data_IF_964920644008
#
_entry.id   IF_964920644008
#
_cell.length_a   1.000
_cell.length_b   1.000
_cell.length_c   1.000
_cell.angle_alpha   90.00
_cell.angle_beta   90.00
_cell.angle_gamma   90.00
#
_symmetry.space_group_name_H-M   'P 1'
#
loop_
_entity.id
_entity.type
_entity.pdbx_description
1 polymer ?
#
# COMPACT_ATOMS: atom_id res chain seq x y z
N UNK A 1 5.64 -5.04 14.93
CA UNK A 1 7.45 -5.13 14.65
C UNK A 1 7.65 -3.94 14.62
N UNK A 2 8.63 -3.21 14.00
CA UNK A 2 9.14 -2.17 13.66
C UNK A 2 10.17 -1.93 12.50
N UNK A 3 10.20 -1.11 11.44
CA UNK A 3 10.89 -0.91 10.34
C UNK A 3 10.72 0.31 9.17
N UNK A 4 11.18 0.17 8.04
CA UNK A 4 10.89 0.70 6.76
C UNK A 4 10.77 -0.01 5.60
N UNK A 5 9.96 0.93 4.74
CA UNK A 5 9.72 -0.08 3.56
C UNK A 5 11.08 0.61 2.32
N UNK A 6 11.77 0.30 1.99
CA UNK A 6 13.09 0.36 0.75
C UNK A 6 12.51 -0.29 -0.34
N UNK A 7 12.88 0.95 -1.04
CA UNK A 7 12.28 0.23 -3.17
C UNK A 7 13.60 -0.77 -3.08
N UNK A 8 13.24 -1.67 -4.10
CA UNK A 8 13.88 -2.59 -4.43
C UNK A 8 14.66 -2.03 -6.10
N UNK A 9 14.83 -1.17 -6.64
CA UNK A 9 14.71 -0.86 -7.92
C UNK A 9 16.00 0.10 -7.40
N UNK A 10 16.41 0.89 -6.34
CA UNK A 10 17.31 1.66 -6.33
C UNK A 10 17.83 1.67 -4.45
N UNK A 11 17.46 1.11 -3.92
CA UNK A 11 17.43 0.86 -2.24
C UNK A 11 17.03 1.56 -1.08
N UNK A 12 16.37 2.97 -1.96
CA UNK A 12 16.03 3.89 -1.36
C UNK A 12 14.87 4.02 -0.21
N UNK A 13 15.39 4.42 0.68
CA UNK A 13 13.78 4.16 2.50
C UNK A 13 12.77 5.06 1.72
N UNK A 14 11.82 4.57 1.20
CA UNK A 14 10.10 4.74 0.98
C UNK A 14 9.59 5.56 1.98
N UNK A 15 9.52 4.85 3.49
CA UNK A 15 8.95 5.21 4.71
C UNK A 15 9.91 5.84 5.55
N UNK A 16 9.58 6.60 6.44
CA UNK A 16 10.11 6.61 8.07
C UNK A 16 9.79 5.08 8.28
N UNK A 17 10.31 5.15 10.23
CA UNK A 17 9.79 3.93 10.60
C UNK A 17 8.39 3.24 10.61
N UNK A 18 7.82 2.18 10.62
CA UNK A 18 6.12 2.41 10.74
C UNK A 18 6.35 0.74 11.84
N UNK A 19 5.49 1.12 12.35
CA UNK A 19 5.05 -0.02 13.69
C UNK A 19 4.02 -0.93 12.60
N UNK A 20 4.27 -2.59 12.38
CA UNK A 20 3.45 -2.98 11.76
C UNK A 20 2.70 -4.11 12.92
N UNK A 21 1.89 -4.01 13.40
CA UNK A 21 1.05 -5.10 13.45
C UNK A 21 -0.18 -5.97 12.33
N UNK A 22 -0.08 -7.69 12.93
CA UNK A 22 -0.11 -8.33 12.19
C UNK A 22 -1.59 -9.14 12.27
N UNK A 23 -2.57 -8.73 11.71
CA UNK A 23 -3.92 -9.09 11.69
C UNK A 23 -4.15 -10.54 12.11
N UNK A 24 -3.21 -11.47 11.87
CA UNK A 24 -3.24 -12.77 12.65
C UNK A 24 -3.70 -12.78 14.14
N UNK A 25 -2.87 -11.72 15.05
CA UNK A 25 -2.45 -11.88 16.27
C UNK A 25 -4.61 -11.34 16.25
N UNK A 26 -5.25 -12.13 17.48
CA UNK A 26 -6.49 -11.99 17.34
C UNK A 26 -6.35 -10.74 18.51
N UNK A 27 -5.66 -9.92 19.42
CA UNK A 27 -6.09 -8.90 20.04
C UNK A 27 -5.64 -7.55 19.49
N UNK A 28 -5.17 -7.57 18.04
CA UNK A 28 -5.09 -7.08 16.74
C UNK A 28 -6.96 -6.26 16.21
N UNK A 29 -6.95 -5.60 16.58
CA UNK A 29 -8.64 -4.43 16.12
C UNK A 29 -7.89 -4.36 14.97
N UNK A 30 -8.75 -4.92 13.67
CA UNK A 30 -9.03 -4.83 12.68
C UNK A 30 -9.47 -3.41 12.37
N UNK A 31 -8.97 -2.37 11.68
CA UNK A 31 -9.37 -0.77 10.88
C UNK A 31 -10.40 -1.66 10.42
N UNK A 32 -11.57 -0.46 10.35
CA UNK A 32 -12.57 -0.63 9.59
C UNK A 32 -12.03 -0.13 8.29
N UNK A 33 -12.55 -0.67 7.48
CA UNK A 33 -12.41 0.08 5.69
C UNK A 33 -13.33 1.15 5.63
N UNK A 34 -13.30 2.35 6.32
CA UNK A 34 -14.27 3.43 6.32
C UNK A 34 -14.12 4.15 5.04
N UNK A 35 -14.51 4.60 3.87
CA UNK A 35 -14.53 5.29 2.74
C UNK A 35 -13.88 7.09 2.99
N UNK A 36 -12.75 7.28 2.62
CA UNK A 36 -12.27 8.62 2.61
C UNK A 36 -11.48 8.87 3.94
N UNK A 37 -11.06 7.68 4.93
CA UNK A 37 -10.63 7.62 6.59
C UNK A 37 -9.36 6.87 5.62
N UNK A 38 -7.76 7.31 6.50
CA UNK A 38 -6.86 6.67 6.73
C UNK A 38 -7.41 5.24 7.48
N UNK A 39 -6.67 4.13 7.03
CA UNK A 39 -6.79 2.96 7.45
C UNK A 39 -5.94 2.64 8.84
N UNK A 40 -4.64 3.79 8.89
CA UNK A 40 -4.30 3.92 10.49
C UNK A 40 -3.50 4.92 10.54
N UNK A 41 -3.09 4.99 11.21
CA UNK A 41 -2.38 6.52 11.68
C UNK A 41 -0.79 6.47 10.63
N UNK A 42 -0.29 7.41 10.18
CA UNK A 42 1.18 7.89 9.48
C UNK A 42 2.06 7.08 11.11
N UNK A 43 3.03 6.48 9.97
CA UNK A 43 4.10 5.50 10.82
C UNK A 43 3.54 4.27 11.66
N UNK A 44 1.85 3.98 11.29
CA UNK A 44 1.67 2.61 11.86
C UNK A 44 1.20 1.81 10.61
N UNK A 45 1.39 0.31 10.43
CA UNK A 45 0.55 0.04 9.92
C UNK A 45 0.05 -2.13 10.27
N UNK A 46 -0.92 -2.45 9.21
CA UNK A 46 -1.29 -3.76 9.57
C UNK A 46 -0.85 -4.74 8.35
N UNK A 47 -0.25 -5.43 8.84
CA UNK A 47 -0.19 -6.46 7.85
C UNK A 47 -1.25 -7.69 7.57
N UNK A 48 -1.78 -7.65 7.05
CA UNK A 48 -3.14 -8.35 6.45
C UNK A 48 -2.89 -9.33 5.47
N UNK A 49 -3.34 -11.14 5.88
CA UNK A 49 -3.46 -12.24 5.04
C UNK A 49 -5.21 -12.23 4.49
N UNK A 50 -5.52 -11.68 3.98
CA UNK A 50 -7.03 -11.03 3.49
C UNK A 50 -6.69 -9.73 2.47
N UNK A 51 -6.65 -10.12 1.02
CA UNK A 51 -6.49 -8.62 0.18
C UNK A 51 -7.94 -8.06 0.14
N UNK A 52 -7.43 -6.65 -0.01
CA UNK A 52 -8.40 -5.73 -0.27
C UNK A 52 -9.06 -6.01 -1.55
N UNK A 53 -8.85 -6.40 -2.10
CA UNK A 53 -9.47 -6.73 -4.03
C UNK A 53 -9.60 -7.77 -4.46
N UNK A 54 -10.61 -8.80 -4.49
CA UNK A 54 -10.82 -9.62 -5.52
C UNK A 54 -11.88 -9.71 -6.74
N UNK A 55 -10.80 -10.19 -7.87
CA UNK A 55 -11.95 -10.94 -8.82
C UNK A 55 -12.76 -11.88 -9.08
N UNK A 56 -13.63 -11.19 -9.88
CA UNK A 56 -15.01 -12.59 -9.96
C UNK A 56 -14.70 -13.79 -11.30
N UNK A 57 -13.07 -13.21 -11.78
CA UNK A 57 -12.71 -14.28 -12.77
C UNK A 57 -11.23 -14.72 -12.25
N UNK A 58 -11.13 -15.95 -12.22
CA UNK A 58 -10.21 -16.38 -11.82
C UNK A 58 -8.61 -16.52 -12.19
N UNK A 59 -8.84 -16.12 -13.91
CA UNK A 59 -7.57 -16.30 -14.93
C UNK A 59 -7.44 -14.19 -14.45
N UNK A 60 -7.89 -13.80 -14.14
CA UNK A 60 -7.51 -12.23 -14.03
C UNK A 60 -7.54 -12.01 -13.04
N UNK A 61 -6.45 -11.89 -11.80
CA UNK A 61 -7.00 -11.59 -10.57
C UNK A 61 -6.78 -9.86 -10.39
N UNK A 62 -7.42 -9.20 -9.26
CA UNK A 62 -7.46 -8.01 -9.19
C UNK A 62 -6.04 -7.69 -8.64
N UNK A 63 -5.80 -6.04 -9.02
CA UNK A 63 -4.41 -5.97 -8.64
C UNK A 63 -4.05 -5.66 -7.62
N UNK A 64 -5.07 -5.93 -6.55
CA UNK A 64 -4.70 -5.94 -4.71
C UNK A 64 -5.11 -7.55 -4.67
N UNK A 65 -5.30 -8.34 -5.34
CA UNK A 65 -5.60 -9.97 -5.09
C UNK A 65 -4.09 -10.55 -4.74
N UNK A 66 -3.62 -10.40 -3.54
CA UNK A 66 -2.66 -10.90 -3.09
C UNK A 66 -2.42 -10.62 -1.71
N UNK A 67 -1.32 -12.06 -1.24
CA UNK A 67 -1.16 -11.75 0.35
C UNK A 67 0.46 -12.51 0.66
N UNK A 68 0.77 -11.80 1.80
CA UNK A 68 0.26 -11.05 2.43
C UNK A 68 0.28 -9.46 1.92
N UNK A 69 -0.86 -8.56 3.09
CA UNK A 69 -0.69 -6.98 1.81
C UNK A 69 -0.13 -5.95 3.37
N UNK A 70 0.64 -4.98 3.19
CA UNK A 70 0.55 -3.79 4.35
C UNK A 70 0.25 -2.80 4.10
N UNK A 71 -0.90 -2.91 4.90
CA UNK A 71 -2.07 -1.76 5.16
C UNK A 71 -1.32 -0.69 5.28
N UNK A 72 -0.90 0.65 4.93
CA UNK A 72 -0.36 2.19 5.47
C UNK A 72 -1.14 3.20 5.07
N UNK A 73 -0.67 4.17 5.93
CA UNK A 73 -1.00 5.69 5.85
C UNK A 73 -0.68 5.98 4.66
N UNK A 74 -1.03 6.50 3.79
CA UNK A 74 -0.74 7.12 1.86
C UNK A 74 0.58 8.22 2.50
N UNK A 75 0.42 8.60 3.37
CA UNK A 75 1.09 9.89 3.91
C UNK A 75 2.55 9.64 4.25
N UNK A 76 2.73 7.77 4.72
CA UNK A 76 4.20 7.47 4.74
C UNK A 76 5.19 7.33 3.09
N UNK A 77 4.32 7.92 2.01
CA UNK A 77 4.74 7.61 0.80
C UNK A 77 4.96 8.78 0.56
N UNK A 78 4.31 10.31 0.53
CA UNK A 78 4.31 10.79 -0.60
C UNK A 78 5.23 11.97 -0.49
N UNK A 79 6.20 11.70 0.19
CA UNK A 79 7.59 12.35 -0.15
C UNK A 79 8.62 11.39 -0.95
N UNK A 80 8.07 10.50 -1.51
CA UNK A 80 9.17 9.27 -2.07
C UNK A 80 8.36 8.93 -3.54
N UNK A 81 7.70 8.48 -3.38
CA UNK A 81 6.20 8.16 -4.37
C UNK A 81 5.55 9.35 -5.29
N UNK A 82 5.84 8.97 -6.44
CA UNK A 82 4.90 10.10 -7.41
C UNK A 82 4.05 9.31 -8.11
N UNK A 83 2.96 9.32 -8.53
CA UNK A 83 1.48 8.89 -9.33
C UNK A 83 2.13 8.59 -11.06
N UNK A 84 1.70 7.62 -11.18
CA UNK A 84 2.16 7.27 -12.51
C UNK A 84 2.16 7.88 -13.31
N UNK A 85 2.70 8.08 -14.74
CA UNK A 85 1.87 8.46 -16.14
C UNK A 85 1.16 7.55 -16.93
N UNK A 86 1.43 6.15 -16.85
CA UNK A 86 0.53 5.02 -17.20
C UNK A 86 -1.20 5.36 -17.61
N UNK A 87 -1.69 4.80 -18.43
CA UNK A 87 -3.21 5.79 -18.70
C UNK A 87 -3.50 4.39 -17.87
N UNK A 88 -4.59 4.47 -17.73
CA UNK A 88 -5.52 3.45 -16.94
C UNK A 88 -5.06 2.44 -15.28
N UNK A 89 -3.88 3.28 -14.90
CA UNK A 89 -3.35 3.04 -13.74
C UNK A 89 -4.13 4.47 -12.70
N UNK A 90 -4.19 5.11 -13.03
CA UNK A 90 -4.98 6.40 -12.15
C UNK A 90 -6.69 6.74 -12.88
N UNK A 91 -7.31 5.42 -12.44
CA UNK A 91 -8.52 5.87 -12.52
C UNK A 91 -9.00 6.38 -11.00
N UNK A 92 -10.47 7.39 -11.48
CA UNK A 92 -11.12 7.47 -10.13
C UNK A 92 -11.61 8.85 -10.01
N UNK A 93 -12.82 8.81 -9.16
CA UNK A 93 -13.57 10.19 -9.38
C UNK A 93 -12.75 11.38 -8.70
N UNK A 94 -12.60 11.09 -7.23
CA UNK A 94 -12.13 12.32 -6.77
C UNK A 94 -10.55 11.95 -6.42
N UNK A 95 -9.93 10.82 -6.43
CA UNK A 95 -8.93 10.62 -6.20
C UNK A 95 -8.84 9.01 -7.00
N UNK A 96 -7.36 8.22 -6.26
CA UNK A 96 -7.07 6.79 -7.07
C UNK A 96 -7.71 6.23 -6.56
N UNK A 97 -8.69 5.21 -7.28
CA UNK A 97 -9.05 4.21 -6.80
C UNK A 97 -8.58 2.57 -6.27
N UNK A 98 -6.98 2.66 -6.82
CA UNK A 98 -6.27 1.57 -6.99
C UNK A 98 -6.81 0.28 -7.67
N UNK A 99 -8.03 0.20 -8.51
CA UNK A 99 -8.22 -1.04 -9.20
C UNK A 99 -7.39 -1.81 -9.77
N UNK A 100 -6.67 -0.77 -10.49
CA UNK A 100 -6.22 -0.73 -11.71
C UNK A 100 -4.14 -0.93 -11.09
N UNK A 101 -3.83 -1.26 -10.22
CA UNK A 101 -2.65 -0.42 -9.77
C UNK A 101 -1.63 -1.70 -9.98
N UNK A 102 -0.13 -1.02 -9.78
CA UNK A 102 0.33 -0.10 -9.54
C UNK A 102 0.17 1.14 -10.10
N UNK A 103 -0.41 2.10 -9.04
CA UNK A 103 -0.25 3.46 -9.28
C UNK A 103 0.77 4.08 -8.63
N UNK A 104 1.82 3.91 -8.04
CA UNK A 104 2.96 4.88 -7.45
C UNK A 104 3.67 4.32 -8.04
N UNK A 105 4.99 5.47 -7.82
CA UNK A 105 6.42 4.94 -8.41
C UNK A 105 7.28 5.79 -7.70
N UNK A 106 8.50 5.17 -7.27
CA UNK A 106 9.53 5.69 -6.71
C UNK A 106 9.88 7.19 -7.54
N UNK A 107 9.82 8.19 -6.66
CA UNK A 107 10.34 9.57 -7.14
C UNK A 107 11.91 9.29 -7.96
N UNK A 108 12.95 8.50 -7.08
CA UNK A 108 14.14 8.36 -7.70
C UNK A 108 14.25 7.74 -8.61
N UNK A 109 13.95 6.27 -8.94
CA UNK A 109 14.36 5.88 -9.67
C UNK A 109 13.05 5.22 -10.84
N UNK A 110 11.68 5.18 -10.69
CA UNK A 110 10.86 5.17 -11.16
C UNK A 110 10.19 3.58 -11.19
N UNK A 111 10.29 2.86 -10.83
CA UNK A 111 9.83 1.58 -10.38
C UNK A 111 8.61 1.93 -9.62
N UNK A 112 7.56 0.67 -9.94
CA UNK A 112 6.10 0.63 -9.26
C UNK A 112 6.43 0.32 -7.99
N UNK A 113 5.96 1.10 -7.14
CA UNK A 113 6.37 0.96 -5.51
C UNK A 113 5.04 0.62 -4.65
N UNK A 114 4.05 0.48 -5.79
CA UNK A 114 2.85 0.24 -4.69
C UNK A 114 1.53 0.67 -5.27
N UNK A 115 0.10 0.78 -4.40
CA UNK A 115 -1.01 1.32 -5.10
C UNK A 115 -1.43 2.16 -4.04
N UNK A 116 -1.73 3.25 -4.14
CA UNK A 116 -2.54 4.20 -3.31
C UNK A 116 -4.47 3.73 -3.92
N UNK A 117 -4.94 4.18 -2.56
CA UNK A 117 -6.46 4.46 -2.98
C UNK A 117 -6.74 5.54 -2.20
N UNK A 118 -7.24 6.55 -2.74
CA UNK A 118 -8.20 8.31 -2.23
C UNK A 118 -8.71 8.69 -2.78
N UNK A 119 -9.83 7.87 -3.65
CA UNK A 119 -10.87 7.91 -4.42
C UNK A 119 -11.92 8.11 -3.37
N UNK A 120 -13.48 8.88 -3.48
CA UNK A 120 -14.43 9.03 -2.50
C UNK A 120 -15.21 7.55 -2.03
N UNK A 121 -15.17 6.92 -2.50
CA UNK A 121 -15.99 5.52 -1.75
C UNK A 121 -15.04 4.62 -1.73
N UNK A 122 -13.75 5.03 -1.63
CA UNK A 122 -12.36 4.02 -1.09
C UNK A 122 -12.17 4.22 0.05
N UNK A 123 -11.65 3.69 1.09
CA UNK A 123 -10.61 3.91 2.33
C UNK A 123 -9.11 4.45 2.02
N UNK A 124 -8.19 5.71 3.04
CA UNK A 124 -7.49 6.32 2.32
C UNK A 124 -6.11 4.72 2.80
N UNK A 125 -5.89 4.21 1.55
CA UNK A 125 -4.43 3.27 1.84
C UNK A 125 -3.46 3.21 0.88
N UNK A 126 -2.38 3.08 1.36
CA UNK A 126 -1.23 2.42 0.42
C UNK A 126 -0.72 1.35 0.67
N UNK A 127 -0.62 0.32 -0.88
CA UNK A 127 -0.37 -1.16 -0.01
C UNK A 127 0.61 -1.09 -1.53
N UNK A 128 2.29 -1.39 -0.53
CA UNK A 128 3.61 -1.69 -1.45
C UNK A 128 3.02 -2.93 -2.23
N UNK A 129 3.92 -2.72 -3.39
CA UNK A 129 4.51 -3.80 -4.09
C UNK A 129 4.99 -4.55 -3.57
N UNK A 130 5.07 -5.76 -3.37
CA UNK A 130 5.58 -7.21 -2.84
C UNK A 130 7.21 -7.15 -3.74
N UNK A 131 6.88 -7.53 -4.90
CA UNK A 131 7.97 -7.64 -5.91
C UNK A 131 9.22 -6.60 -5.49
N UNK A 132 8.68 -5.30 -5.38
CA UNK A 132 9.64 -4.02 -5.67
C UNK A 132 9.57 -2.79 -4.62
N UNK A 133 9.21 -3.55 -3.40
CA UNK A 133 9.59 -2.91 -1.85
C UNK A 133 9.36 -4.11 -1.07
N UNK A 134 10.67 -3.92 -0.09
CA UNK A 134 11.28 -4.42 0.75
C UNK A 134 11.18 -4.16 2.41
N UNK A 135 10.24 -4.85 3.08
CA UNK A 135 10.11 -4.25 4.36
C UNK A 135 11.30 -4.93 5.37
N UNK A 136 12.14 -3.77 5.84
CA UNK A 136 13.53 -4.10 6.44
C UNK A 136 13.12 -3.66 7.72
N UNK A 137 13.32 -4.66 8.80
CA UNK A 137 13.12 -4.52 10.33
C UNK A 137 13.98 -3.32 10.74
N UNK A 138 14.03 -2.59 12.21
CA UNK A 138 14.78 -2.47 12.77
C UNK A 138 15.39 -3.08 13.46
N UNK A 139 16.68 -3.48 13.57
CA UNK A 139 16.88 -4.13 14.38
C UNK A 139 16.80 -3.80 16.40
N UNK A 140 16.19 -4.30 17.40
CA UNK A 140 16.05 -3.75 18.27
C UNK A 140 16.90 -4.56 19.52
#
# INVERSE_FOLDING_TARGET
MKGKFHCQGCDRALTGEITVQSLKDPSVQTACLIDQRPVCAKGSGFKSYEPLLRSHDPIRPAALEFVPQYWLNPEDFEATGKVTRKRGRTNGCCGLDGCDGPNIECRECGTEIGTKQSDCWTPLIFVPDPDNTEFRKTET
#
